data_IF_951241551472
#
_entry.id   IF_951241551472
#
_cell.length_a   1.000
_cell.length_b   1.000
_cell.length_c   1.000
_cell.angle_alpha   90.00
_cell.angle_beta   90.00
_cell.angle_gamma   90.00
#
_symmetry.space_group_name_H-M   'P 1'
#
loop_
_entity.id
_entity.type
_entity.pdbx_description
1 polymer ?
#
# COMPACT_ATOMS: atom_id res chain seq x y z
N UNK A 1 1.26 -10.80 -13.25
CA UNK A 1 1.76 -11.06 -11.53
C UNK A 1 3.49 -9.46 -11.92
N UNK A 2 2.76 -8.55 -13.01
CA UNK A 2 4.21 -7.73 -12.97
C UNK A 2 4.83 -7.00 -12.05
N UNK A 3 3.63 -6.32 -11.31
CA UNK A 3 4.26 -5.05 -10.10
C UNK A 3 4.75 -6.18 -8.73
N UNK A 4 4.63 -7.44 -8.96
CA UNK A 4 5.29 -7.87 -7.46
C UNK A 4 7.25 -8.25 -8.05
N UNK A 5 7.28 -8.43 -8.88
CA UNK A 5 8.94 -7.75 -9.46
C UNK A 5 9.74 -6.50 -8.70
N UNK A 6 8.72 -5.59 -8.58
CA UNK A 6 8.88 -4.35 -8.02
C UNK A 6 9.10 -4.44 -6.62
N UNK A 7 8.92 -5.77 -6.16
CA UNK A 7 9.20 -5.71 -4.37
C UNK A 7 9.99 -6.56 -4.28
N UNK A 8 10.95 -6.86 -3.08
CA UNK A 8 11.53 -7.68 -2.67
C UNK A 8 10.67 -9.31 -2.77
N UNK A 9 11.96 -10.22 -2.66
CA UNK A 9 11.13 -11.42 -3.04
C UNK A 9 10.74 -12.19 -1.59
N UNK A 10 10.94 -11.21 -0.55
CA UNK A 10 10.38 -11.99 0.42
C UNK A 10 8.90 -11.24 0.72
N UNK A 11 8.64 -10.18 0.06
CA UNK A 11 7.34 -9.43 0.02
C UNK A 11 6.05 -9.69 -1.67
N UNK A 12 6.63 -10.34 -2.10
CA UNK A 12 5.88 -10.68 -3.26
C UNK A 12 5.22 -11.49 -2.78
N UNK A 13 3.90 -11.17 -3.23
CA UNK A 13 2.59 -12.17 -3.67
C UNK A 13 2.73 -13.41 -4.62
N UNK A 14 1.90 -14.36 -4.27
CA UNK A 14 1.43 -15.39 -5.31
C UNK A 14 0.20 -14.52 -6.01
N UNK A 15 -0.17 -15.11 -7.02
CA UNK A 15 -1.21 -15.34 -7.39
C UNK A 15 -2.77 -15.14 -6.88
N UNK A 16 -2.47 -16.32 -6.30
CA UNK A 16 -3.69 -16.94 -5.38
C UNK A 16 -4.03 -15.84 -4.37
N UNK A 17 -2.41 -15.42 -3.27
CA UNK A 17 -2.85 -14.55 -2.28
C UNK A 17 -3.62 -13.14 -2.99
N UNK A 18 -2.97 -12.91 -3.81
CA UNK A 18 -3.42 -11.84 -4.29
C UNK A 18 -4.87 -11.40 -4.65
N UNK A 19 -5.26 -12.63 -5.55
CA UNK A 19 -6.91 -12.95 -5.63
C UNK A 19 -7.45 -12.76 -4.23
N UNK A 20 -7.00 -13.90 -3.85
CA UNK A 20 -7.71 -13.67 -2.36
C UNK A 20 -8.05 -12.08 -1.26
N UNK A 21 -6.82 -11.79 -1.23
CA UNK A 21 -6.68 -10.38 -0.36
C UNK A 21 -7.72 -9.42 -1.42
N UNK A 22 -7.68 -9.33 -2.76
CA UNK A 22 -8.58 -8.09 -3.62
C UNK A 22 -9.82 -8.69 -3.20
N UNK A 23 -10.41 -9.67 -2.69
CA UNK A 23 -11.82 -10.98 -2.95
C UNK A 23 -12.10 -10.10 -1.97
N UNK A 24 -11.42 -10.11 -0.58
CA UNK A 24 -12.42 -9.53 0.73
C UNK A 24 -13.37 -7.94 0.38
N UNK A 25 -14.38 -8.56 1.28
CA UNK A 25 -15.14 -7.55 1.39
C UNK A 25 -14.68 -6.40 1.97
N UNK A 26 -14.71 -5.22 1.12
CA UNK A 26 -14.20 -3.76 1.94
C UNK A 26 -12.39 -3.57 0.98
N UNK A 27 -12.39 -4.15 0.25
CA UNK A 27 -11.06 -4.35 -0.63
C UNK A 27 -11.41 -2.86 -1.31
N UNK A 28 -9.89 -2.38 -1.23
CA UNK A 28 -10.54 -0.97 -2.44
C UNK A 28 -8.82 -0.88 -3.64
N UNK A 29 -9.30 -1.29 -4.31
CA UNK A 29 -7.74 -1.43 -5.65
C UNK A 29 -8.42 -0.25 -6.67
N UNK A 30 -7.37 0.29 -7.20
CA UNK A 30 -6.74 1.09 -8.86
C UNK A 30 -5.74 0.41 -9.60
N UNK A 31 -6.14 1.09 -10.82
CA UNK A 31 -5.51 0.40 -11.42
C UNK A 31 -4.92 1.76 -12.23
N UNK A 32 -3.79 1.43 -12.87
CA UNK A 32 -3.14 3.06 -13.89
C UNK A 32 -2.62 2.21 -15.32
N UNK A 33 -3.81 2.86 -16.93
CA UNK A 33 -3.49 2.57 -17.96
C UNK A 33 -2.81 3.70 -18.54
N UNK A 34 -2.17 3.25 -18.98
CA UNK A 34 -1.64 4.04 -19.84
C UNK A 34 -2.84 4.07 -21.47
N UNK A 35 -3.21 5.46 -21.52
CA UNK A 35 -4.07 5.92 -22.69
C UNK A 35 -4.07 5.20 -24.29
N UNK A 36 -3.13 5.68 -24.50
CA UNK A 36 -2.78 4.84 -25.72
C UNK A 36 -2.31 3.65 -26.32
N UNK A 37 -1.32 2.82 -24.97
CA UNK A 37 -1.41 1.42 -25.23
C UNK A 37 -2.21 0.84 -24.57
N UNK A 38 -2.90 0.60 -23.77
CA UNK A 38 -3.99 0.28 -22.59
C UNK A 38 -3.22 -0.84 -21.83
N UNK A 39 -2.13 -0.49 -21.91
CA UNK A 39 -1.12 -1.07 -20.75
C UNK A 39 -1.19 -1.06 -19.62
N UNK A 40 -1.33 -2.20 -18.74
CA UNK A 40 -1.74 -1.24 -16.98
C UNK A 40 -0.45 -1.29 -16.81
N UNK A 41 -0.35 -0.18 -16.08
CA UNK A 41 1.72 0.62 -15.54
C UNK A 41 1.52 0.86 -14.20
N UNK A 42 0.60 0.99 -13.57
CA UNK A 42 0.14 1.17 -12.14
C UNK A 42 -0.98 0.53 -11.21
N UNK A 43 -0.43 0.23 -10.14
CA UNK A 43 -1.38 -0.69 -9.37
C UNK A 43 -1.79 0.60 -8.14
N UNK A 44 -2.95 0.66 -7.27
CA UNK A 44 -2.76 0.66 -5.78
C UNK A 44 -3.67 0.02 -4.94
N UNK A 45 -3.60 -0.84 -3.92
CA UNK A 45 -4.75 -1.58 -3.45
C UNK A 45 -4.25 -1.52 -1.54
N UNK A 46 -5.29 -1.66 -1.01
CA UNK A 46 -5.45 -1.89 0.52
C UNK A 46 -6.95 -2.92 0.75
N UNK A 47 -6.84 -3.31 2.04
CA UNK A 47 -7.61 -4.30 2.61
C UNK A 47 -7.94 -3.15 3.87
N UNK A 48 -9.25 -3.83 4.66
CA UNK A 48 -9.65 -3.05 5.76
C UNK A 48 -8.29 -3.97 6.96
N UNK A 49 -8.39 -3.05 7.82
CA UNK A 49 -7.41 -3.58 9.06
C UNK A 49 -7.50 -4.90 10.02
N UNK A 50 -8.80 -5.16 9.67
CA UNK A 50 -8.78 -6.43 10.15
C UNK A 50 -8.70 -7.84 9.42
N UNK A 51 -8.30 -7.84 8.16
CA UNK A 51 -8.18 -7.97 7.27
C UNK A 51 -6.53 -8.44 7.31
N UNK A 52 -6.17 -7.14 7.22
CA UNK A 52 -4.60 -7.11 7.09
C UNK A 52 -4.02 -8.13 8.72
N UNK A 53 -4.86 -8.29 9.67
CA UNK A 53 -4.29 -8.56 10.89
C UNK A 53 -4.72 -9.71 11.33
N UNK A 54 -5.56 -10.76 9.81
CA UNK A 54 -5.92 -12.18 10.24
C UNK A 54 -4.80 -13.08 10.40
N UNK A 55 -3.80 -13.09 9.76
CA UNK A 55 -2.89 -14.11 9.55
C UNK A 55 -2.17 -13.90 10.94
N UNK A 56 -2.18 -13.21 12.40
CA UNK A 56 -1.01 -13.05 13.30
C UNK A 56 0.01 -12.93 12.70
N UNK A 57 0.51 -12.16 11.59
CA UNK A 57 2.23 -11.94 11.24
C UNK A 57 2.94 -10.98 12.13
N UNK A 58 3.83 -11.38 12.90
CA UNK A 58 4.65 -10.50 13.71
C UNK A 58 5.35 -9.36 12.82
N UNK A 59 5.59 -9.53 11.54
CA UNK A 59 5.71 -8.05 10.86
C UNK A 59 4.62 -6.75 10.60
N UNK A 60 3.34 -7.50 11.42
CA UNK A 60 2.19 -6.94 11.57
C UNK A 60 1.62 -6.00 12.43
N UNK A 61 2.36 -6.21 13.63
CA UNK A 61 2.19 -5.74 14.96
C UNK A 61 2.13 -4.30 15.24
N UNK A 62 2.54 -3.87 14.65
CA UNK A 62 2.50 -2.06 14.12
C UNK A 62 0.75 -1.78 14.07
N UNK A 63 0.24 -2.72 13.52
CA UNK A 63 -1.38 -2.69 13.26
C UNK A 63 -2.65 -2.97 14.39
N UNK A 64 -1.89 -3.76 15.13
CA UNK A 64 -2.73 -3.67 16.58
C UNK A 64 -3.03 -3.23 17.21
N UNK A 65 -3.12 -1.79 17.60
CA UNK A 65 -3.35 -0.57 18.39
C UNK A 65 -4.73 -0.13 17.18
N UNK A 66 -4.78 -0.41 16.12
CA UNK A 66 -6.04 0.15 15.18
C UNK A 66 -6.67 -1.04 14.85
N UNK A 67 -6.92 -2.09 15.42
CA UNK A 67 -7.77 -3.45 15.16
C UNK A 67 -8.95 -3.05 14.94
N UNK A 68 -9.27 -2.31 15.65
CA UNK A 68 -11.15 -1.76 15.61
C UNK A 68 -11.12 -0.39 15.25
N UNK A 69 -10.23 0.24 14.51
CA UNK A 69 -10.10 1.99 13.89
C UNK A 69 -10.73 1.30 12.32
N UNK A 70 -11.39 2.18 11.80
CA UNK A 70 -12.16 2.53 10.50
C UNK A 70 -11.03 2.67 9.36
N UNK A 71 -9.64 2.36 9.91
CA UNK A 71 -8.80 1.83 8.73
C UNK A 71 -8.49 0.97 7.77
N UNK A 72 -7.95 1.39 6.60
CA UNK A 72 -7.42 0.52 5.63
C UNK A 72 -5.90 0.36 5.61
N UNK A 73 -5.46 -0.81 5.85
CA UNK A 73 -3.45 -1.27 5.23
C UNK A 73 -3.26 -1.39 4.30
N UNK A 74 -2.66 -0.01 3.13
CA UNK A 74 -2.43 -0.11 1.84
C UNK A 74 -0.95 -1.35 1.82
N UNK A 75 -1.20 -2.40 1.10
CA UNK A 75 -0.14 -2.98 0.34
C UNK A 75 0.50 -2.45 -0.33
N UNK A 76 0.00 -1.80 -1.74
CA UNK A 76 0.78 -1.37 -2.99
C UNK A 76 0.08 0.26 -3.19
N UNK A 77 1.50 0.67 -3.40
CA UNK A 77 1.19 1.73 -4.64
C UNK A 77 2.47 2.05 -5.60
N UNK A 78 2.48 1.06 -6.87
CA UNK A 78 3.35 0.89 -7.59
C UNK A 78 3.10 1.22 -8.62
N UNK A 79 4.25 2.06 -9.45
CA UNK A 79 4.34 1.91 -10.79
C UNK A 79 5.08 1.31 -11.56
N UNK A 80 4.94 1.09 -12.54
CA UNK A 80 6.37 0.13 -13.58
C UNK A 80 7.42 0.91 -13.74
N UNK A 81 8.28 0.62 -13.78
CA UNK A 81 10.26 1.42 -13.68
C UNK A 81 9.96 2.23 -14.72
N UNK A 82 10.10 1.95 -16.18
CA UNK A 82 9.77 2.87 -16.91
C UNK A 82 8.82 3.76 -17.61
N UNK A 83 7.80 3.37 -16.43
CA UNK A 83 6.84 5.02 -16.15
C UNK A 83 7.09 6.07 -14.64
N UNK A 84 8.26 5.23 -13.85
CA UNK A 84 8.29 6.31 -12.71
C UNK A 84 8.84 7.48 -13.18
N UNK A 85 9.20 8.04 -12.15
CA UNK A 85 9.65 9.80 -12.02
C UNK A 85 8.70 10.91 -12.90
N UNK A 86 7.91 10.73 -13.32
CA UNK A 86 6.97 11.06 -13.86
C UNK A 86 5.38 12.09 -12.88
N UNK A 87 5.97 12.02 -11.81
CA UNK A 87 4.74 11.65 -11.24
C UNK A 87 3.30 11.27 -11.14
N UNK A 88 3.11 10.06 -11.86
CA UNK A 88 1.93 9.52 -11.59
C UNK A 88 2.03 8.60 -10.31
N UNK A 89 2.63 8.56 -9.88
CA UNK A 89 2.50 7.77 -8.15
C UNK A 89 1.84 8.36 -7.49
N UNK A 90 2.30 9.67 -7.21
CA UNK A 90 1.29 10.67 -6.92
C UNK A 90 -0.21 10.79 -7.37
N UNK A 91 -0.45 10.97 -8.45
CA UNK A 91 -1.42 11.09 -9.18
C UNK A 91 -2.67 9.44 -9.26
N UNK A 92 -1.85 8.37 -8.69
CA UNK A 92 -2.69 6.73 -8.69
C UNK A 92 -2.90 6.95 -7.00
N UNK A 93 -1.82 7.69 -5.88
CA UNK A 93 -1.80 7.40 -4.72
C UNK A 93 -3.40 8.67 -4.26
N UNK A 94 -3.06 9.59 -4.73
CA UNK A 94 -4.36 10.40 -4.77
C UNK A 94 -5.94 10.77 -5.30
N UNK A 95 -5.86 9.33 -6.50
CA UNK A 95 -7.05 8.65 -6.70
C UNK A 95 -7.25 7.68 -5.72
N UNK A 96 -6.34 6.89 -5.18
CA UNK A 96 -6.55 5.46 -4.27
C UNK A 96 -7.64 6.30 -3.09
N UNK A 97 -6.86 7.00 -2.59
CA UNK A 97 -6.90 7.96 -1.00
C UNK A 97 -8.44 8.40 -1.08
N UNK A 98 -8.66 8.73 -2.52
CA UNK A 98 -10.22 9.27 -2.74
C UNK A 98 -11.15 8.80 -2.82
N UNK A 99 -10.92 7.34 -3.31
CA UNK A 99 -11.75 6.21 -3.14
C UNK A 99 -12.08 5.50 -1.61
N UNK A 100 -10.89 5.24 -1.03
CA UNK A 100 -10.63 5.04 0.62
C UNK A 100 -12.07 5.88 1.26
N UNK A 101 -11.63 7.09 1.00
CA UNK A 101 -12.17 8.16 2.13
C UNK A 101 -13.89 8.10 1.95
N UNK A 102 -14.00 7.79 0.19
CA UNK A 102 -15.75 7.54 0.05
C UNK A 102 -15.99 6.41 0.62
N UNK A 103 -15.30 5.19 0.79
CA UNK A 103 -15.64 4.04 0.88
C UNK A 103 -15.87 4.64 3.00
N UNK A 104 -15.89 5.51 3.16
CA UNK A 104 -15.87 5.74 4.64
C UNK A 104 -14.85 5.18 6.02
N UNK A 105 -13.22 4.90 5.06
CA UNK A 105 -12.15 4.80 5.81
C UNK A 105 -11.76 6.27 6.47
N UNK A 106 -11.50 6.05 7.87
CA UNK A 106 -10.70 7.42 8.42
C UNK A 106 -9.65 7.52 8.20
N UNK A 107 -8.20 6.18 8.14
CA UNK A 107 -7.12 6.33 8.54
C UNK A 107 -6.76 5.20 7.02
N UNK A 108 -5.50 5.99 6.39
CA UNK A 108 -4.33 4.93 5.96
C UNK A 108 -3.87 4.63 6.81
N UNK A 109 -2.88 3.61 6.93
CA UNK A 109 -1.72 2.42 7.70
C UNK A 109 -1.00 1.87 6.61
N UNK A 110 0.35 1.67 6.37
CA UNK A 110 0.91 1.11 5.39
C UNK A 110 2.60 0.84 6.38
N UNK A 111 3.17 0.03 5.50
CA UNK A 111 4.58 0.33 5.57
C UNK A 111 5.10 0.26 4.30
N UNK A 112 6.33 1.74 4.41
CA UNK A 112 7.08 1.96 3.05
C UNK A 112 8.05 2.34 3.42
N UNK A 113 8.95 1.84 2.16
CA UNK A 113 10.30 1.59 1.88
C UNK A 113 11.03 3.10 1.71
N UNK A 114 11.93 3.18 2.53
CA UNK A 114 12.57 4.73 3.15
C UNK A 114 13.71 4.62 2.02
N UNK A 115 13.61 6.06 1.44
CA UNK A 115 13.14 7.10 1.75
C UNK A 115 11.73 7.16 0.43
N UNK A 116 12.13 6.70 -0.38
CA UNK A 116 10.89 7.18 -1.88
C UNK A 116 9.78 7.08 -1.51
N UNK A 117 9.16 6.36 -1.04
CA UNK A 117 7.93 5.90 -0.66
C UNK A 117 7.58 6.15 0.55
N UNK A 118 8.29 6.07 1.15
CA UNK A 118 7.98 7.08 2.59
C UNK A 118 7.78 8.56 2.60
N UNK A 119 8.35 9.74 1.65
CA UNK A 119 8.68 10.88 1.39
C UNK A 119 7.12 10.55 0.23
N UNK A 120 6.69 10.02 -0.68
CA UNK A 120 5.47 9.99 -1.26
C UNK A 120 4.19 10.30 -0.05
N UNK A 121 4.43 8.99 1.12
CA UNK A 121 3.50 8.98 1.80
C UNK A 121 3.36 10.49 2.84
N UNK A 122 4.68 11.00 3.19
CA UNK A 122 4.44 11.86 3.75
C UNK A 122 4.20 13.49 3.01
N UNK A 123 4.54 13.37 1.90
CA UNK A 123 3.93 14.38 0.68
C UNK A 123 2.38 14.70 0.90
N UNK A 124 1.21 13.66 1.36
CA UNK A 124 -0.14 13.61 1.43
C UNK A 124 0.06 13.68 2.83
N UNK A 125 0.76 14.20 3.90
CA UNK A 125 0.56 14.20 5.27
C UNK A 125 0.54 13.13 6.07
N UNK A 126 1.28 11.81 6.02
CA UNK A 126 1.44 10.60 6.75
C UNK A 126 2.50 11.26 8.28
N UNK A 127 2.64 10.52 8.74
CA UNK A 127 3.42 10.36 10.16
C UNK A 127 4.11 9.44 10.20
N UNK A 128 5.37 8.81 10.22
CA UNK A 128 6.40 8.14 10.49
C UNK A 128 6.32 7.93 11.56
N UNK A 129 6.00 6.49 12.09
CA UNK A 129 6.01 6.36 13.92
C UNK A 129 6.73 5.35 13.99
N UNK A 130 7.10 4.09 13.10
CA UNK A 130 7.69 3.20 13.72
C UNK A 130 8.61 2.83 12.49
N UNK A 131 10.10 2.55 12.98
CA UNK A 131 11.27 2.04 11.86
C UNK A 131 11.43 0.62 11.48
N UNK A 132 11.63 0.13 10.61
CA UNK A 132 12.21 -1.18 10.85
C UNK A 132 13.06 -1.33 9.62
N UNK A 133 14.68 -1.83 10.39
CA UNK A 133 15.90 -1.68 9.24
C UNK A 133 16.00 -3.21 8.67
N UNK A 134 14.82 -3.79 8.67
CA UNK A 134 14.86 -5.30 8.07
C UNK A 134 13.98 -6.15 8.25
N UNK A 135 12.91 -5.11 7.44
CA UNK A 135 11.52 -5.53 7.78
C UNK A 135 11.59 -6.82 6.87
N UNK A 136 10.68 -8.04 7.23
CA UNK A 136 10.69 -8.99 6.57
C UNK A 136 12.15 -9.89 5.84
N UNK A 137 13.09 -9.34 6.25
CA UNK A 137 14.50 -9.73 6.22
C UNK A 137 14.55 -9.56 4.70
N UNK A 138 14.24 -8.18 4.88
CA UNK A 138 14.44 -7.57 3.38
C UNK A 138 15.97 -7.12 3.28
N UNK A 139 16.60 -6.77 4.45
CA UNK A 139 18.14 -5.91 4.55
C UNK A 139 17.80 -4.24 4.16
N UNK A 140 16.15 -4.14 3.95
CA UNK A 140 15.79 -2.54 3.74
C UNK A 140 15.34 -1.94 4.73
N UNK A 141 15.43 -0.83 4.93
CA UNK A 141 14.37 0.00 5.82
C UNK A 141 13.45 0.63 5.04
N UNK A 142 12.01 0.30 6.00
CA UNK A 142 11.12 0.23 6.20
C UNK A 142 10.39 1.32 7.27
N UNK A 143 9.40 2.24 6.82
CA UNK A 143 8.54 3.35 8.02
C UNK A 143 7.18 2.97 8.09
N UNK A 144 6.53 2.11 9.21
CA UNK A 144 5.26 2.35 9.19
C UNK A 144 4.71 3.73 9.59
N UNK A 145 3.73 3.56 8.86
CA UNK A 145 3.04 5.37 8.26
C UNK A 145 1.46 5.55 8.87
N UNK A 146 1.10 6.70 9.64
CA UNK A 146 -0.37 6.62 9.60
C UNK A 146 -0.82 8.15 8.82
N UNK A 147 -1.84 7.42 8.26
CA UNK A 147 -2.56 9.17 7.50
C UNK A 147 -3.91 8.74 7.65
N UNK A 148 -4.16 10.58 8.08
CA UNK A 148 -5.82 10.75 8.17
C UNK A 148 -6.24 11.17 6.88
N UNK A 149 -7.28 10.77 6.65
CA UNK A 149 -8.52 10.74 5.72
C UNK A 149 -9.50 12.38 6.20
N UNK A 150 -9.49 13.29 5.26
CA UNK A 150 -10.40 14.32 5.60
C UNK A 150 -11.74 14.13 5.66
#
# INVERSE_FOLDING_TARGET
MVFERLFHPNLQMTLTEKRELLGVRGAIAVWMFNPASRALIGEAYGVPIAEALRDDDEGMADLQPYRRSRAMYVYSTAILRRYQRQGLGRVLKAYHLGRVAQAGYQLILGHARCPDSSALNVSFGAKLLARHPNWYETGELYCFYELRLQ
#
